data_IF_004083368067
#
_entry.id   IF_004083368067
#
_cell.length_a   1.000
_cell.length_b   1.000
_cell.length_c   1.000
_cell.angle_alpha   90.00
_cell.angle_beta   90.00
_cell.angle_gamma   90.00
#
_symmetry.space_group_name_H-M   'P 1'
#
loop_
_entity.id
_entity.type
_entity.pdbx_description
1 polymer ?
#
# COMPACT_ATOMS: atom_id res chain seq x y z
N UNK A 1 38.72 7.73 3.75
CA UNK A 1 38.03 8.76 3.96
C UNK A 1 36.75 8.40 4.22
N UNK A 2 36.02 9.11 5.65
CA UNK A 2 34.42 8.71 6.03
C UNK A 2 33.72 9.22 5.04
N UNK A 3 32.94 8.40 5.20
CA UNK A 3 31.79 8.61 4.04
C UNK A 3 30.44 8.88 5.10
N UNK A 4 30.42 10.06 5.87
CA UNK A 4 28.90 10.39 6.23
C UNK A 4 28.06 10.36 5.54
N UNK A 5 27.17 9.65 5.52
CA UNK A 5 25.74 9.98 4.94
C UNK A 5 25.14 10.70 5.50
N UNK A 6 24.89 12.02 4.80
CA UNK A 6 24.33 13.54 5.54
C UNK A 6 22.62 13.23 6.10
N UNK A 7 22.73 12.72 7.30
CA UNK A 7 21.77 12.72 7.98
C UNK A 7 21.25 13.79 7.87
N UNK A 8 19.43 14.24 7.11
CA UNK A 8 19.31 15.85 7.54
C UNK A 8 19.05 16.50 8.44
N UNK A 9 19.81 17.26 8.53
CA UNK A 9 19.90 18.19 9.74
C UNK A 9 19.36 19.30 9.47
N UNK A 10 18.72 19.99 8.25
CA UNK A 10 17.92 21.24 8.42
C UNK A 10 16.27 20.17 8.38
N UNK A 11 15.50 20.25 9.30
CA UNK A 11 13.96 19.95 9.33
C UNK A 11 13.38 20.75 8.49
N UNK A 12 12.47 20.09 8.23
CA UNK A 12 11.63 20.68 6.95
C UNK A 12 11.52 22.03 7.35
N UNK A 13 10.57 23.09 6.16
CA UNK A 13 9.90 24.02 6.39
C UNK A 13 8.55 23.67 6.45
N UNK A 14 7.82 24.48 7.33
CA UNK A 14 6.13 24.29 7.68
C UNK A 14 5.94 25.29 6.58
N UNK A 15 5.02 25.28 5.93
CA UNK A 15 4.08 25.54 4.96
C UNK A 15 2.62 25.45 5.58
N UNK A 16 2.06 27.04 4.81
CA UNK A 16 0.63 27.21 5.20
C UNK A 16 -0.29 27.69 3.50
N UNK A 17 -0.95 27.43 3.55
CA UNK A 17 -1.63 28.19 2.19
C UNK A 17 -3.15 29.49 2.86
N UNK A 18 -2.88 30.52 2.28
CA UNK A 18 -4.05 31.57 2.35
C UNK A 18 -4.57 32.01 1.55
N UNK A 19 -5.84 31.29 1.81
CA UNK A 19 -6.68 31.58 0.73
C UNK A 19 -7.39 33.07 -0.10
N UNK A 20 -6.95 33.76 1.00
CA UNK A 20 -7.46 35.53 0.69
C UNK A 20 -7.22 35.55 -0.56
N UNK A 21 -5.26 35.33 -0.44
CA UNK A 21 -4.24 36.02 -1.60
C UNK A 21 -4.14 34.94 -2.43
N UNK A 22 -4.27 33.42 -2.22
CA UNK A 22 -4.23 32.51 -3.28
C UNK A 22 -2.64 32.17 -3.26
N UNK A 23 -2.00 32.19 -2.07
CA UNK A 23 -0.49 32.42 -1.96
C UNK A 23 0.04 31.35 -1.07
N UNK A 24 1.12 30.71 -1.02
CA UNK A 24 1.43 30.00 0.34
C UNK A 24 2.69 31.19 1.40
N UNK A 25 2.84 31.03 2.73
CA UNK A 25 3.62 31.10 3.68
C UNK A 25 4.27 30.51 4.63
N UNK A 26 4.82 31.10 5.43
CA UNK A 26 5.95 30.53 6.25
C UNK A 26 5.85 31.23 7.43
N UNK A 27 3.74 31.73 7.89
CA UNK A 27 3.87 32.51 9.34
C UNK A 27 2.64 32.51 9.86
N UNK A 28 2.26 30.96 9.74
CA UNK A 28 1.04 30.32 10.31
C UNK A 28 0.19 30.60 9.93
N UNK A 29 0.34 32.07 8.72
CA UNK A 29 -1.24 32.34 8.60
C UNK A 29 -2.08 31.41 7.29
N UNK A 30 -3.37 31.17 7.62
CA UNK A 30 -4.58 30.12 6.75
C UNK A 30 -4.28 28.57 7.17
N UNK A 31 -4.32 27.89 6.34
CA UNK A 31 -4.60 26.36 6.64
C UNK A 31 -3.13 25.76 6.36
N UNK A 32 -2.84 24.92 7.44
CA UNK A 32 -1.40 24.18 7.11
C UNK A 32 -1.31 23.41 5.98
N UNK A 33 -0.23 23.18 5.45
CA UNK A 33 0.09 22.20 4.53
C UNK A 33 1.24 21.11 4.61
N UNK A 34 1.94 21.12 5.76
CA UNK A 34 2.78 20.24 6.17
C UNK A 34 4.36 20.72 6.12
N UNK A 35 4.98 19.82 6.47
CA UNK A 35 6.76 20.12 6.65
C UNK A 35 7.26 19.60 5.49
N UNK A 36 8.01 20.53 4.67
CA UNK A 36 8.87 19.83 3.16
C UNK A 36 10.19 20.10 3.09
N UNK A 37 10.50 18.95 2.74
CA UNK A 37 11.58 19.09 2.14
C UNK A 37 12.08 19.67 1.00
N UNK A 38 13.59 19.80 0.86
CA UNK A 38 13.91 20.46 -0.85
C UNK A 38 13.51 19.56 -2.29
N UNK A 39 13.32 18.20 -1.89
CA UNK A 39 12.51 17.58 -3.20
C UNK A 39 11.36 17.16 -3.11
N UNK A 40 10.29 17.46 -1.85
CA UNK A 40 8.57 17.90 -1.66
C UNK A 40 8.43 19.05 -2.45
N UNK A 41 7.15 18.63 -3.16
CA UNK A 41 5.87 19.41 -3.71
C UNK A 41 4.61 19.47 -3.41
N UNK A 42 4.04 20.28 -3.43
CA UNK A 42 2.53 20.75 -3.59
C UNK A 42 1.62 20.18 -4.82
N UNK A 43 0.94 19.55 -4.28
CA UNK A 43 -0.26 19.27 -5.18
C UNK A 43 -1.19 20.27 -5.22
N UNK A 44 -1.83 20.64 -6.40
CA UNK A 44 -3.25 21.55 -6.57
C UNK A 44 -3.77 20.89 -8.02
N UNK A 45 -5.13 20.90 -7.00
CA UNK A 45 -6.46 20.14 -7.94
C UNK A 45 -7.33 21.49 -8.04
N UNK A 46 -7.78 21.53 -9.20
CA UNK A 46 -8.91 22.99 -9.62
C UNK A 46 -10.34 22.08 -9.56
N UNK A 47 -11.23 22.64 -9.59
CA UNK A 47 -12.47 22.45 -9.60
C UNK A 47 -12.94 21.76 -11.26
N UNK A 48 -12.04 22.45 -12.31
CA UNK A 48 -12.35 21.53 -13.59
C UNK A 48 -11.25 20.48 -14.02
N UNK A 49 -10.98 20.06 -12.39
CA UNK A 49 -10.26 18.66 -12.69
C UNK A 49 -8.61 18.83 -13.56
N UNK A 50 -8.44 20.06 -13.65
CA UNK A 50 -6.64 20.47 -13.88
C UNK A 50 -5.52 19.81 -12.70
N UNK A 51 -5.18 19.67 -12.17
CA UNK A 51 -3.75 19.03 -11.55
C UNK A 51 -2.60 19.25 -11.86
N UNK A 52 -1.36 19.54 -10.78
CA UNK A 52 -0.39 19.92 -11.27
C UNK A 52 0.50 20.08 -9.94
N UNK A 53 1.91 19.97 -10.07
CA UNK A 53 2.60 19.77 -8.58
C UNK A 53 3.87 20.96 -8.81
N UNK A 54 3.89 21.84 -7.64
CA UNK A 54 4.74 23.25 -7.91
C UNK A 54 5.97 22.74 -6.62
N UNK A 55 7.00 23.45 -6.30
CA UNK A 55 7.99 23.59 -5.07
C UNK A 55 6.78 24.36 -4.04
N UNK A 56 7.37 24.81 -3.13
CA UNK A 56 6.84 25.30 -2.06
C UNK A 56 7.28 26.97 -1.86
N UNK A 57 7.68 27.66 -3.08
CA UNK A 57 8.04 29.10 -3.01
C UNK A 57 6.97 30.00 -2.76
N UNK A 58 7.00 30.89 -1.90
CA UNK A 58 6.22 31.53 -1.40
C UNK A 58 5.66 32.90 -2.70
N UNK A 59 6.44 33.03 -3.41
CA UNK A 59 6.35 33.75 -4.44
C UNK A 59 5.47 33.00 -5.63
N UNK A 60 4.73 32.10 -5.48
CA UNK A 60 4.20 30.98 -6.43
C UNK A 60 2.74 32.00 -6.00
N UNK A 61 2.03 32.10 -7.20
CA UNK A 61 0.77 32.43 -7.18
C UNK A 61 -0.29 31.25 -7.95
N UNK A 62 -1.22 31.07 -6.89
CA UNK A 62 -2.10 29.84 -7.29
C UNK A 62 -3.30 30.48 -8.10
N UNK A 63 -4.44 29.67 -8.54
CA UNK A 63 -5.20 30.04 -9.49
C UNK A 63 -6.53 30.39 -8.17
N UNK A 64 -8.07 30.89 -8.61
CA UNK A 64 -8.65 31.17 -7.90
C UNK A 64 -9.88 29.86 -7.58
N UNK A 65 -9.93 28.57 -8.50
CA UNK A 65 -10.72 27.81 -8.71
C UNK A 65 -10.27 26.70 -7.86
N UNK A 66 -9.78 26.57 -6.87
CA UNK A 66 -8.48 25.49 -6.15
C UNK A 66 -9.38 24.59 -5.21
N UNK A 67 -9.64 23.16 -5.59
CA UNK A 67 -10.74 22.33 -5.39
C UNK A 67 -9.91 22.08 -4.12
N UNK A 68 -8.43 21.51 -4.12
CA UNK A 68 -7.31 21.22 -3.30
C UNK A 68 -6.04 21.30 -3.44
N UNK A 69 -5.63 21.93 -2.23
CA UNK A 69 -4.18 22.22 -2.14
C UNK A 69 -3.65 21.71 -0.74
N UNK A 70 -2.31 20.58 -1.28
CA UNK A 70 -1.97 19.91 -0.01
C UNK A 70 -0.81 19.10 -0.38
N UNK A 71 0.32 18.75 0.44
CA UNK A 71 1.37 18.31 0.22
C UNK A 71 1.22 16.90 -0.67
N UNK A 72 2.31 17.05 -1.97
CA UNK A 72 2.06 16.19 -2.88
C UNK A 72 2.72 14.51 -2.19
N UNK A 73 1.68 13.50 -2.76
CA UNK A 73 2.04 12.04 -2.04
C UNK A 73 1.46 11.38 -3.24
N UNK A 74 2.48 10.59 -4.16
CA UNK A 74 2.37 10.04 -5.45
C UNK A 74 1.58 8.25 -5.29
N UNK A 75 1.92 7.94 -3.86
CA UNK A 75 0.90 6.75 -3.69
C UNK A 75 -0.78 6.86 -3.20
N UNK A 76 -0.88 7.69 -2.94
CA UNK A 76 -2.44 8.87 -2.72
C UNK A 76 -3.63 8.03 -3.83
N UNK A 77 -3.80 7.31 -3.33
CA UNK A 77 -5.72 6.83 -4.05
C UNK A 77 -6.37 8.08 -4.36
N UNK A 78 -6.74 8.54 -5.48
CA UNK A 78 -8.24 9.39 -5.50
C UNK A 78 -9.11 9.04 -6.14
N UNK A 79 -10.55 8.93 -5.65
CA UNK A 79 -11.85 8.23 -6.00
C UNK A 79 -12.30 9.32 -6.73
N UNK A 80 -12.94 9.54 -8.04
CA UNK A 80 -13.75 10.80 -8.94
C UNK A 80 -15.02 9.86 -9.22
N UNK A 81 -16.12 11.04 -9.05
CA UNK A 81 -16.98 10.36 -10.02
C UNK A 81 -17.57 11.98 -10.59
N UNK A 82 -17.68 11.63 -11.67
CA UNK A 82 -18.05 12.81 -12.82
C UNK A 82 -19.30 12.49 -14.24
N UNK A 83 -19.87 13.67 -14.33
CA UNK A 83 -20.40 13.30 -15.45
C UNK A 83 -19.62 13.86 -17.25
N UNK A 84 -19.33 12.65 -17.69
CA UNK A 84 -18.26 12.12 -18.84
C UNK A 84 -19.17 12.42 -20.37
N UNK A 85 -18.91 13.69 -20.67
CA UNK A 85 -19.62 14.21 -21.86
C UNK A 85 -18.89 13.63 -23.01
N UNK A 86 -17.86 13.02 -23.14
CA UNK A 86 -17.69 11.98 -24.48
C UNK A 86 -18.86 10.71 -24.42
N UNK A 87 -19.08 10.16 -23.28
CA UNK A 87 -20.04 8.70 -22.89
C UNK A 87 -21.29 9.53 -22.70
N UNK A 88 -22.26 9.57 -23.32
CA UNK A 88 -23.13 10.31 -23.13
C UNK A 88 -24.01 11.14 -21.88
N UNK A 89 -22.94 11.85 -21.64
CA UNK A 89 -23.01 12.41 -20.28
C UNK A 89 -23.44 11.77 -18.62
N UNK A 90 -23.40 10.28 -18.77
CA UNK A 90 -23.75 9.30 -17.70
C UNK A 90 -22.87 9.64 -16.61
N UNK A 91 -23.24 9.16 -15.51
CA UNK A 91 -22.00 9.62 -14.54
C UNK A 91 -20.74 8.10 -14.49
N UNK A 92 -19.74 8.25 -14.21
CA UNK A 92 -19.15 7.38 -14.31
C UNK A 92 -18.10 7.65 -12.64
N UNK A 93 -17.66 6.13 -12.55
CA UNK A 93 -16.79 7.00 -11.13
C UNK A 93 -14.97 6.40 -11.49
N UNK A 94 -14.27 6.53 -10.88
CA UNK A 94 -12.72 6.42 -11.12
C UNK A 94 -12.01 6.38 -9.90
N UNK A 95 -10.97 5.19 -10.01
CA UNK A 95 -10.19 5.28 -9.23
C UNK A 95 -8.63 5.37 -9.80
N UNK A 96 -7.89 6.15 -9.11
CA UNK A 96 -6.60 6.59 -9.75
C UNK A 96 -5.22 7.12 -8.79
N UNK A 97 -4.06 7.16 -8.90
CA UNK A 97 -2.84 8.22 -8.81
C UNK A 97 -3.03 9.31 -9.36
N UNK A 98 -2.41 10.58 -9.22
CA UNK A 98 -2.74 11.48 -10.17
C UNK A 98 -1.51 11.58 -10.96
N UNK A 99 -0.59 10.95 -10.67
CA UNK A 99 1.34 10.90 -11.58
C UNK A 99 1.66 12.27 -12.01
N UNK A 100 1.07 13.53 -11.00
CA UNK A 100 1.32 14.36 -11.40
C UNK A 100 2.75 15.43 -11.36
N UNK A 101 2.72 15.85 -13.05
CA UNK A 101 4.08 16.52 -13.07
C UNK A 101 3.91 18.18 -12.78
N UNK A 102 4.94 18.98 -13.04
CA UNK A 102 4.40 20.56 -12.97
C UNK A 102 3.77 21.10 -14.38
N UNK A 103 3.00 20.19 -15.40
CA UNK A 103 2.34 20.28 -16.18
C UNK A 103 1.02 20.08 -16.33
N UNK A 104 0.26 21.13 -16.12
CA UNK A 104 -1.28 20.72 -16.25
C UNK A 104 -1.51 19.81 -17.01
N UNK A 105 -2.50 18.58 -16.17
CA UNK A 105 -2.97 17.58 -16.13
C UNK A 105 -4.32 17.39 -16.02
N UNK A 106 -5.05 16.86 -16.80
CA UNK A 106 -6.88 16.81 -16.26
C UNK A 106 -7.15 15.45 -16.55
N UNK A 107 -7.58 14.78 -15.08
CA UNK A 107 -8.68 13.67 -14.93
C UNK A 107 -9.75 13.69 -15.35
N UNK A 108 -10.52 14.23 -15.70
CA UNK A 108 -11.64 14.24 -16.00
C UNK A 108 -11.83 14.05 -18.08
N UNK A 109 -10.74 14.52 -18.65
CA UNK A 109 -10.37 14.50 -19.99
C UNK A 109 -10.48 15.72 -20.54
N UNK A 110 -10.45 15.84 -21.73
CA UNK A 110 -9.95 17.04 -22.77
C UNK A 110 -11.65 17.72 -22.90
N UNK A 111 -12.15 17.13 -22.43
CA UNK A 111 -14.13 17.93 -22.98
C UNK A 111 -14.48 18.68 -21.62
N UNK A 112 -14.27 19.90 -22.10
CA UNK A 112 -14.76 21.21 -21.10
C UNK A 112 -16.31 20.70 -20.67
N UNK A 113 -16.86 19.86 -21.44
CA UNK A 113 -18.55 20.00 -20.67
C UNK A 113 -19.10 18.25 -19.65
N UNK A 114 -17.21 18.05 -19.43
CA UNK A 114 -17.41 16.59 -18.31
C UNK A 114 -17.00 17.74 -16.98
N UNK A 115 -18.49 17.43 -15.78
CA UNK A 115 -18.36 17.44 -14.64
C UNK A 115 -18.23 16.84 -13.36
N UNK A 116 -17.25 17.25 -12.53
CA UNK A 116 -16.76 16.92 -11.29
C UNK A 116 -18.45 16.82 -10.76
N UNK A 117 -18.57 15.69 -9.98
CA UNK A 117 -19.40 15.67 -9.01
C UNK A 117 -18.96 15.09 -7.72
N UNK A 118 -18.10 14.78 -7.61
CA UNK A 118 -17.48 14.22 -6.33
C UNK A 118 -15.45 13.57 -6.31
N UNK A 119 -14.70 14.28 -5.96
CA UNK A 119 -13.53 13.99 -5.56
C UNK A 119 -12.81 13.64 -4.27
N UNK A 120 -12.21 12.49 -3.95
CA UNK A 120 -11.90 11.86 -2.47
C UNK A 120 -10.70 11.15 -2.55
N UNK A 121 -10.04 11.52 -1.56
CA UNK A 121 -8.60 10.29 -0.87
C UNK A 121 -8.69 9.37 0.00
N UNK A 122 -10.21 9.32 0.38
CA UNK A 122 -10.70 8.43 1.42
C UNK A 122 -10.16 7.02 0.88
N UNK A 123 -9.58 5.93 1.81
CA UNK A 123 -9.03 4.86 1.26
C UNK A 123 -9.87 4.27 0.66
N UNK A 124 -10.98 3.88 1.62
CA UNK A 124 -12.09 2.90 1.06
C UNK A 124 -13.61 4.04 1.17
N UNK A 125 -13.82 4.62 -0.16
CA UNK A 125 -15.03 5.51 -0.02
C UNK A 125 -15.73 4.53 -0.17
N UNK A 126 -17.09 5.12 0.86
CA UNK A 126 -18.54 4.38 0.49
C UNK A 126 -19.33 5.27 -0.18
N UNK A 127 -20.21 5.42 -1.04
CA UNK A 127 -21.01 6.32 -1.65
C UNK A 127 -22.74 5.74 -1.90
N UNK A 128 -23.14 6.98 -1.17
CA UNK A 128 -24.38 6.48 -1.48
C UNK A 128 -25.23 7.53 -2.61
N UNK A 129 -25.98 6.32 -3.35
CA UNK A 129 -26.46 7.56 -5.08
C UNK A 129 -27.94 7.25 -4.91
N UNK A 130 -28.39 8.39 -4.49
CA UNK A 130 -29.91 8.48 -4.65
C UNK A 130 -30.11 9.13 -6.17
N UNK A 131 -31.28 8.31 -6.75
CA UNK A 131 -31.85 8.61 -8.05
C UNK A 131 -33.09 9.73 -8.01
N UNK A 132 -32.75 10.55 -8.84
CA UNK A 132 -33.87 11.62 -9.40
C UNK A 132 -34.79 11.69 -10.52
N UNK A 133 -35.96 12.72 -10.75
CA UNK A 133 -36.75 12.95 -11.71
C UNK A 133 -37.64 11.83 -11.97
N UNK A 134 -37.90 10.91 -13.19
CA UNK A 134 -38.27 9.75 -13.36
C UNK A 134 -37.86 9.12 -12.73
N UNK A 135 -36.66 8.60 -12.47
CA UNK A 135 -36.28 7.63 -11.41
C UNK A 135 -35.82 7.42 -9.81
N UNK A 136 -36.73 8.34 -9.79
CA UNK A 136 -36.95 8.90 -7.96
C UNK A 136 -37.63 7.82 -7.15
N UNK A 137 -38.15 6.88 -7.75
CA UNK A 137 -38.94 5.56 -7.30
C UNK A 137 -38.21 4.32 -6.96
N UNK A 138 -37.00 4.34 -7.08
CA UNK A 138 -35.62 3.56 -7.21
C UNK A 138 -35.24 3.98 -6.11
N UNK A 139 -34.87 2.56 -4.56
CA UNK A 139 -34.10 3.10 -3.77
C UNK A 139 -32.61 3.24 -3.68
N UNK A 140 -32.37 4.51 -3.21
CA UNK A 140 -30.97 4.63 -3.13
C UNK A 140 -30.09 3.55 -2.63
N UNK A 141 -29.10 3.58 -3.57
CA UNK A 141 -28.15 2.43 -3.73
C UNK A 141 -26.19 3.27 -2.68
N UNK A 142 -25.89 2.16 -2.06
CA UNK A 142 -24.93 2.33 -1.06
C UNK A 142 -23.74 1.83 -2.41
N UNK A 143 -22.84 2.25 -2.84
CA UNK A 143 -21.85 1.68 -3.78
C UNK A 143 -20.27 1.37 -2.76
N UNK A 144 -19.60 0.04 -2.27
CA UNK A 144 -17.94 0.55 -2.00
C UNK A 144 -17.04 0.64 -3.59
N UNK A 145 -16.54 1.92 -3.44
CA UNK A 145 -15.54 2.45 -4.59
C UNK A 145 -14.81 1.43 -5.14
N UNK A 146 -14.34 0.86 -3.93
CA UNK A 146 -12.88 -0.49 -4.41
C UNK A 146 -13.50 -1.75 -5.15
N UNK A 147 -14.44 -1.82 -4.38
CA UNK A 147 -14.66 -3.28 -4.78
C UNK A 147 -15.68 -2.93 -6.35
N UNK A 148 -16.10 -2.04 -6.36
CA UNK A 148 -16.88 -1.08 -7.75
C UNK A 148 -15.72 -1.20 -8.62
N UNK A 149 -14.96 -0.70 -8.51
CA UNK A 149 -13.77 -0.43 -9.87
C UNK A 149 -12.28 -0.36 -8.94
N UNK A 150 -11.62 -1.50 -10.01
CA UNK A 150 -9.78 -1.30 -9.71
C UNK A 150 -9.32 0.10 -9.88
N UNK A 151 -7.99 0.54 -9.26
CA UNK A 151 -7.27 1.40 -9.87
C UNK A 151 -6.94 1.44 -11.09
N UNK A 152 -6.68 2.56 -11.53
CA UNK A 152 -6.46 2.63 -13.00
C UNK A 152 -5.82 4.16 -13.36
N UNK A 153 -4.85 4.33 -14.66
CA UNK A 153 -4.34 5.88 -14.37
C UNK A 153 -5.54 6.49 -14.54
N UNK A 154 -5.02 8.20 -14.44
CA UNK A 154 -5.80 9.03 -14.24
C UNK A 154 -5.98 9.95 -15.91
N UNK A 155 -5.85 8.98 -16.93
CA UNK A 155 -5.83 9.35 -18.14
C UNK A 155 -7.70 8.07 -18.41
N UNK A 156 -7.44 6.96 -17.97
CA UNK A 156 -8.33 5.70 -18.30
C UNK A 156 -9.97 6.35 -18.29
N UNK A 157 -10.76 5.67 -19.20
CA UNK A 157 -11.86 6.03 -18.74
C UNK A 157 -12.39 5.00 -17.28
N UNK A 158 -13.67 5.85 -16.79
CA UNK A 158 -14.14 5.21 -15.33
C UNK A 158 -14.72 4.16 -15.53
N UNK A 159 -15.88 3.57 -14.64
CA UNK A 159 -16.81 2.46 -14.32
C UNK A 159 -17.70 3.32 -15.01
N UNK A 160 -18.47 3.37 -15.81
CA UNK A 160 -20.25 3.64 -15.90
C UNK A 160 -21.01 3.62 -14.02
N UNK A 161 -21.36 4.28 -13.64
CA UNK A 161 -21.91 3.98 -12.27
C UNK A 161 -23.67 3.88 -12.80
N UNK A 162 -24.21 4.47 -13.37
CA UNK A 162 -25.80 3.87 -13.75
C UNK A 162 -25.66 4.87 -14.81
N UNK A 163 -27.27 4.19 -15.72
CA UNK A 163 -27.72 5.23 -16.87
C UNK A 163 -29.12 5.88 -16.51
N UNK A 164 -29.40 5.92 -14.83
CA UNK A 164 -30.44 6.37 -14.21
C UNK A 164 -30.14 7.88 -14.31
N UNK A 165 -31.33 8.73 -13.93
CA UNK A 165 -31.03 10.28 -13.58
C UNK A 165 -30.28 10.44 -12.21
N UNK A 166 -29.42 10.82 -11.32
CA UNK A 166 -28.93 11.13 -9.98
C UNK A 166 -29.89 11.88 -9.72
N UNK A 167 -30.25 12.14 -8.55
CA UNK A 167 -30.23 13.17 -7.63
C UNK A 167 -29.23 14.04 -6.82
N UNK A 168 -28.80 13.39 -6.18
CA UNK A 168 -27.61 12.78 -4.98
C UNK A 168 -26.53 11.79 -5.29
N UNK A 169 -25.32 12.28 -4.49
CA UNK A 169 -23.97 11.26 -3.86
C UNK A 169 -23.40 11.45 -3.13
N UNK A 170 -23.53 10.83 -2.32
CA UNK A 170 -22.97 10.90 -0.44
C UNK A 170 -22.02 10.66 -0.34
N UNK A 171 -20.60 10.93 -0.17
CA UNK A 171 -19.95 10.08 0.89
C UNK A 171 -19.78 9.78 2.24
N UNK A 172 -20.35 8.62 2.30
CA UNK A 172 -21.01 7.84 3.38
C UNK A 172 -19.38 7.51 4.35
N UNK A 173 -19.19 7.52 5.50
CA UNK A 173 -18.29 7.19 5.83
C UNK A 173 -17.61 5.90 5.73
N UNK A 174 -16.20 5.49 6.17
CA UNK A 174 -15.94 4.24 5.68
C UNK A 174 -15.81 3.16 7.28
N UNK A 175 -15.90 2.48 6.39
CA UNK A 175 -16.17 0.52 7.45
C UNK A 175 -14.90 0.30 7.42
N UNK A 176 -13.82 0.37 6.70
CA UNK A 176 -12.29 0.01 6.75
C UNK A 176 -12.01 1.03 6.64
N UNK A 177 -10.60 0.79 7.56
CA UNK A 177 -8.86 1.81 7.79
C UNK A 177 -7.96 1.14 6.66
N UNK A 178 -7.13 1.34 6.35
CA UNK A 178 -6.04 0.85 5.96
C UNK A 178 -4.99 0.60 7.06
N UNK A 179 -4.15 -0.77 7.28
CA UNK A 179 -3.60 -1.08 8.02
C UNK A 179 -2.13 0.14 8.06
N UNK A 180 -1.77 0.58 9.71
CA UNK A 180 -0.69 0.86 9.57
C UNK A 180 0.20 0.88 9.03
N UNK A 181 1.21 1.74 8.27
CA UNK A 181 2.01 0.88 7.15
C UNK A 181 3.54 1.06 8.35
N UNK A 182 3.74 -0.33 8.65
CA UNK A 182 5.20 -0.56 9.68
C UNK A 182 6.71 0.18 8.87
N UNK A 183 6.64 1.28 8.52
CA UNK A 183 7.92 2.05 8.59
C UNK A 183 8.33 2.27 9.64
N UNK A 184 9.55 0.83 9.93
CA UNK A 184 10.49 0.71 10.92
C UNK A 184 11.63 0.50 10.33
N UNK A 185 12.27 1.16 9.82
CA UNK A 185 14.18 1.36 9.26
C UNK A 185 15.17 0.83 10.42
N UNK A 186 15.08 -0.07 11.04
CA UNK A 186 16.21 -0.34 11.75
C UNK A 186 17.07 -2.01 11.53
N UNK A 187 17.88 -1.85 10.82
CA UNK A 187 19.05 -2.76 11.10
C UNK A 187 18.95 -4.46 11.28
N UNK A 188 18.75 -5.02 9.73
CA UNK A 188 19.74 -6.06 9.43
C UNK A 188 20.57 -6.27 8.28
N UNK A 189 21.73 -5.89 8.35
CA UNK A 189 22.94 -5.88 7.41
C UNK A 189 23.25 -7.08 7.45
N UNK A 190 23.17 -8.41 6.42
CA UNK A 190 24.25 -8.97 6.09
C UNK A 190 24.38 -9.57 4.64
N UNK A 191 24.27 -8.82 3.14
CA UNK A 191 24.27 -9.37 2.31
C UNK A 191 24.49 -10.66 2.26
N UNK A 192 24.63 -11.91 1.35
CA UNK A 192 25.41 -12.28 -0.14
C UNK A 192 24.44 -12.91 -1.02
N UNK A 193 23.61 -13.05 -2.14
CA UNK A 193 23.48 -13.11 -3.36
C UNK A 193 23.21 -13.92 -4.17
N UNK A 194 22.30 -13.99 -5.05
CA UNK A 194 21.91 -13.55 -6.45
C UNK A 194 22.07 -15.18 -6.86
N UNK A 195 21.13 -16.05 -7.64
CA UNK A 195 19.60 -14.98 -8.71
C UNK A 195 19.31 -16.17 -9.08
N UNK A 196 18.08 -15.97 -9.46
CA UNK A 196 17.10 -16.72 -10.80
C UNK A 196 16.53 -18.17 -10.55
N UNK A 197 15.78 -18.63 -11.03
CA UNK A 197 14.81 -19.30 -11.53
C UNK A 197 13.95 -19.95 -11.61
N UNK A 198 12.37 -18.97 -11.97
CA UNK A 198 11.35 -19.94 -12.35
C UNK A 198 10.84 -21.59 -12.25
N UNK A 199 9.72 -21.39 -11.27
CA UNK A 199 8.40 -22.21 -11.44
C UNK A 199 7.86 -24.13 -11.52
N UNK A 200 7.32 -24.16 -11.15
CA UNK A 200 6.82 -25.69 -11.33
C UNK A 200 6.48 -26.62 -10.33
N UNK A 201 5.23 -26.91 -10.09
CA UNK A 201 4.72 -27.99 -8.81
C UNK A 201 5.18 -29.52 -8.94
N UNK A 202 5.13 -30.04 -7.61
CA UNK A 202 4.87 -31.34 -7.47
C UNK A 202 5.96 -32.16 -7.95
N UNK A 203 6.76 -32.88 -6.93
CA UNK A 203 6.78 -34.35 -6.90
C UNK A 203 8.27 -34.82 -6.07
N UNK A 204 8.31 -35.55 -5.58
CA UNK A 204 9.30 -35.46 -4.23
C UNK A 204 10.52 -35.81 -3.93
N UNK A 205 11.39 -35.11 -3.72
CA UNK A 205 12.59 -34.77 -3.22
C UNK A 205 12.91 -36.23 -2.12
N UNK A 206 13.52 -36.94 -2.98
CA UNK A 206 14.69 -37.72 -2.46
C UNK A 206 16.06 -37.38 -2.12
N UNK A 207 15.83 -37.84 -0.84
CA UNK A 207 16.95 -37.14 0.40
C UNK A 207 18.51 -37.89 -0.08
N UNK A 208 19.37 -37.08 -0.73
CA UNK A 208 20.79 -37.22 -1.65
C UNK A 208 21.97 -37.05 -0.61
N UNK A 209 21.59 -37.33 1.03
CA UNK A 209 22.79 -37.07 1.73
C UNK A 209 23.04 -38.34 2.06
N UNK A 210 23.72 -38.80 1.49
CA UNK A 210 25.19 -40.29 2.10
C UNK A 210 24.63 -41.01 3.47
N UNK A 211 24.93 -39.55 4.26
CA UNK A 211 24.52 -39.89 5.20
C UNK A 211 23.62 -39.79 6.46
N UNK A 212 22.21 -39.38 5.86
CA UNK A 212 21.37 -39.34 6.14
C UNK A 212 20.59 -40.68 7.06
N UNK A 213 20.51 -41.12 8.15
CA UNK A 213 20.39 -42.52 8.93
C UNK A 213 21.61 -42.65 9.87
N UNK A 214 22.62 -42.33 9.35
CA UNK A 214 23.54 -43.06 10.33
C UNK A 214 24.31 -42.35 11.71
N UNK A 215 24.17 -43.31 12.82
CA UNK A 215 24.02 -42.95 14.49
C UNK A 215 25.85 -42.24 14.25
N UNK A 216 26.11 -41.57 15.42
CA UNK A 216 27.11 -40.81 15.75
C UNK A 216 28.32 -41.99 15.17
N UNK A 217 28.08 -43.04 16.26
CA UNK A 217 28.77 -44.21 15.73
C UNK A 217 29.70 -44.66 15.12
N UNK A 218 28.58 -44.74 13.47
CA UNK A 218 28.51 -45.50 12.54
C UNK A 218 29.22 -44.70 11.45
N UNK A 219 28.98 -43.39 12.01
CA UNK A 219 30.53 -41.89 11.09
C UNK A 219 31.52 -42.26 11.67
N UNK A 220 31.66 -42.32 13.19
CA UNK A 220 33.10 -42.61 13.74
C UNK A 220 33.97 -43.65 13.27
N UNK A 221 33.32 -44.87 13.13
CA UNK A 221 33.87 -45.99 12.78
C UNK A 221 34.49 -45.83 11.22
N UNK A 222 33.37 -45.45 10.59
CA UNK A 222 33.80 -45.26 9.48
C UNK A 222 35.04 -44.00 9.03
N UNK A 223 35.24 -43.29 9.86
CA UNK A 223 36.38 -42.22 9.77
C UNK A 223 37.85 -42.83 10.41
N UNK A 224 37.53 -43.82 11.30
CA UNK A 224 39.04 -44.20 12.10
C UNK A 224 39.38 -45.53 11.85
N UNK A 225 38.40 -45.94 11.01
CA UNK A 225 39.04 -46.72 10.27
C UNK A 225 38.66 -48.59 11.39
N UNK A 226 38.33 -48.30 12.59
CA UNK A 226 38.45 -49.00 13.70
C UNK A 226 37.15 -49.93 13.95
N UNK A 227 36.86 -51.29 13.35
CA UNK A 227 36.14 -51.69 13.64
C UNK A 227 35.69 -52.58 14.70
N UNK A 228 35.30 -51.89 15.92
CA UNK A 228 35.31 -52.61 17.41
C UNK A 228 34.15 -53.87 17.29
N UNK A 229 35.17 -55.23 17.52
CA UNK A 229 34.45 -56.08 17.40
C UNK A 229 34.67 -56.98 18.87
N UNK A 230 33.94 -56.20 19.63
CA UNK A 230 32.87 -56.83 20.92
C UNK A 230 31.54 -56.00 21.36
N UNK A 231 30.64 -57.07 21.16
CA UNK A 231 29.45 -56.91 21.22
C UNK A 231 28.92 -57.19 22.89
N UNK A 232 28.84 -56.30 23.72
CA UNK A 232 28.18 -56.62 25.14
C UNK A 232 26.86 -56.26 24.99
N UNK A 233 25.75 -57.44 24.57
CA UNK A 233 24.56 -57.85 24.81
C UNK A 233 23.70 -59.22 24.14
N UNK A 234 24.79 -60.00 23.69
CA UNK A 234 24.46 -61.59 24.27
C UNK A 234 24.89 -61.81 25.38
N UNK A 235 24.02 -61.47 26.55
CA UNK A 235 23.91 -62.35 27.65
C UNK A 235 22.94 -62.79 27.54
N UNK A 236 22.35 -63.73 27.87
CA UNK A 236 20.71 -64.50 27.72
C UNK A 236 20.50 -64.67 29.03
N UNK A 237 19.23 -64.60 29.84
CA UNK A 237 18.49 -65.18 30.81
C UNK A 237 18.57 -66.27 31.51
N UNK A 238 19.12 -65.81 32.89
CA UNK A 238 19.00 -66.50 34.09
C UNK A 238 19.39 -66.28 35.45
N UNK A 239 19.07 -65.32 35.88
CA UNK A 239 18.70 -64.91 37.90
C UNK A 239 17.88 -64.11 38.18
N UNK A 240 16.39 -65.14 37.95
CA UNK A 240 15.42 -64.78 38.99
C UNK A 240 15.46 -65.46 40.34
N UNK A 241 15.40 -64.54 41.12
CA UNK A 241 16.08 -65.27 43.04
C UNK A 241 17.00 -65.18 43.59
N UNK A 242 17.37 -63.55 43.53
CA UNK A 242 17.43 -63.74 45.37
C UNK A 242 16.70 -62.25 45.60
N UNK A 243 15.27 -62.59 46.14
CA UNK A 243 14.69 -61.89 46.92
C UNK A 243 15.66 -61.79 48.51
N UNK A 244 15.38 -60.62 49.09
CA UNK A 244 15.28 -61.18 50.67
C UNK A 244 16.74 -60.64 51.20
N UNK A 245 17.01 -59.28 51.37
CA UNK A 245 18.15 -58.92 52.44
C UNK A 245 17.84 -57.65 53.15
N UNK A 246 16.53 -57.00 52.61
CA UNK A 246 16.12 -56.05 53.29
C UNK A 246 15.11 -56.07 54.02
N UNK A 247 14.71 -58.27 55.09
CA UNK A 247 14.17 -57.82 56.13
C UNK A 247 15.50 -58.16 56.91
N UNK A 248 15.17 -57.82 57.89
CA UNK A 248 15.42 -57.87 59.26
C UNK A 248 16.88 -57.86 59.74
N UNK A 249 17.51 -57.30 60.28
CA UNK A 249 18.90 -57.23 61.42
C UNK A 249 19.86 -56.73 60.97
#
# INVERSE_FOLDING_TARGET
GLKSHGHSTLGGRKVWFDPDVNRINYDENGRFLGEFNDDESILVVLDNGEFYITNFDANNHYEDNILRLEKWDEHKIWTAILYDADNEGYPYIKRFTMDATKRHQNFMGENPNSKLILLTDTAFPRLKVTYGGVDAVRPAEDIDAEQFIAQKSFKAKGKRLTTWKLESIEELEPTRFPEPSTDDDSTKGNNSDDAENTGGNEESVENLDPDAGKSEQQIIDELTGQTNLFSDKDFTEDDKKDQDWLSKQ
#
